data_IF_480677034202
#
_entry.id   IF_480677034202
#
_cell.length_a   1.000
_cell.length_b   1.000
_cell.length_c   1.000
_cell.angle_alpha   90.00
_cell.angle_beta   90.00
_cell.angle_gamma   90.00
#
_symmetry.space_group_name_H-M   'P 1'
#
loop_
_entity.id
_entity.type
_entity.pdbx_description
1 polymer ?
#
# COMPACT_ATOMS: atom_id res chain seq x y z
N UNK A 1 -11.77 -6.56 -11.17
CA UNK A 1 -12.83 -6.16 -10.60
C UNK A 1 -12.94 -5.42 -9.58
N UNK A 2 -13.92 -4.51 -9.51
CA UNK A 2 -14.04 -3.69 -8.61
C UNK A 2 -15.22 -3.80 -7.51
N UNK A 3 -14.60 -4.34 -5.85
CA UNK A 3 -15.35 -4.42 -5.04
C UNK A 3 -14.69 -3.45 -3.37
N UNK A 4 -15.19 -3.94 -2.18
CA UNK A 4 -15.29 -3.07 -1.33
C UNK A 4 -14.17 -4.27 -0.37
N UNK A 5 -13.37 -4.39 0.44
CA UNK A 5 -12.71 -5.24 1.17
C UNK A 5 -12.07 -4.56 2.58
N UNK A 6 -11.98 -5.58 3.71
CA UNK A 6 -12.33 -4.93 4.83
C UNK A 6 -10.27 -4.40 5.08
N UNK A 7 -10.27 -3.18 6.11
CA UNK A 7 -9.28 -3.16 6.15
C UNK A 7 -7.98 -3.73 6.52
N UNK A 8 -8.34 -4.56 7.72
CA UNK A 8 -7.85 -5.95 7.77
C UNK A 8 -7.62 -7.11 7.11
N UNK A 9 -8.18 -7.28 5.86
CA UNK A 9 -8.00 -8.10 4.58
C UNK A 9 -7.44 -8.21 3.31
N UNK A 10 -6.45 -6.48 3.91
CA UNK A 10 -5.82 -6.01 3.11
C UNK A 10 -4.01 -5.78 3.44
N UNK A 11 -3.18 -6.62 2.53
CA UNK A 11 -1.83 -6.09 3.08
C UNK A 11 -1.01 -5.34 2.00
N UNK A 12 -0.79 -4.43 2.96
CA UNK A 12 0.37 -3.26 2.44
C UNK A 12 1.52 -4.40 1.89
N UNK A 13 2.28 -3.95 0.37
CA UNK A 13 3.58 -4.18 0.19
C UNK A 13 4.50 -2.40 -0.10
N UNK A 14 4.05 -2.13 1.37
CA UNK A 14 5.10 -0.82 1.71
C UNK A 14 5.59 -0.84 3.17
N UNK A 15 6.32 -0.56 3.55
CA UNK A 15 6.78 -0.69 4.97
C UNK A 15 6.40 0.41 5.60
N UNK A 16 6.79 2.14 5.08
CA UNK A 16 6.64 3.18 5.47
C UNK A 16 5.88 4.14 5.05
N UNK A 17 4.96 4.94 5.31
CA UNK A 17 4.24 6.12 5.10
C UNK A 17 5.23 7.36 5.03
N UNK A 18 5.35 8.01 3.59
CA UNK A 18 6.39 9.46 3.62
C UNK A 18 5.08 10.77 4.21
N UNK A 19 5.18 11.03 5.20
CA UNK A 19 4.87 12.04 5.69
C UNK A 19 4.88 13.40 4.83
N UNK A 20 5.26 13.20 3.59
CA UNK A 20 5.26 14.63 2.64
C UNK A 20 4.04 13.77 1.82
N UNK A 21 4.26 12.70 1.47
CA UNK A 21 2.95 12.09 0.16
C UNK A 21 1.63 12.41 1.19
N UNK A 22 1.66 11.91 2.84
CA UNK A 22 0.86 11.72 3.45
C UNK A 22 -0.08 13.23 3.72
N UNK A 23 1.06 14.49 3.86
CA UNK A 23 0.13 15.44 3.81
C UNK A 23 -0.19 15.74 2.68
N UNK A 24 0.24 15.57 1.49
CA UNK A 24 0.12 16.02 0.06
C UNK A 24 -1.39 15.63 -0.19
N UNK A 25 -1.71 14.17 0.37
CA UNK A 25 -3.36 13.52 -0.08
C UNK A 25 -4.18 14.12 1.33
N UNK A 26 -3.75 14.27 2.74
CA UNK A 26 -4.68 14.85 3.51
C UNK A 26 -4.97 16.33 3.16
N UNK A 27 -4.36 16.95 2.21
CA UNK A 27 -4.72 19.00 1.56
C UNK A 27 -6.18 18.56 0.71
N UNK A 28 -6.75 17.52 0.35
CA UNK A 28 -7.47 16.93 -0.92
C UNK A 28 -8.38 16.02 -0.14
N UNK A 29 -8.38 15.09 0.96
CA UNK A 29 -9.13 14.50 0.73
C UNK A 29 -10.18 14.66 2.11
N UNK A 30 -11.14 14.51 1.87
CA UNK A 30 -12.42 14.85 2.28
C UNK A 30 -12.59 13.59 3.80
N UNK A 31 -12.76 13.82 4.65
CA UNK A 31 -12.72 12.46 6.06
C UNK A 31 -14.30 12.74 6.03
N UNK A 32 -15.38 13.59 5.96
CA UNK A 32 -16.39 13.80 6.10
C UNK A 32 -17.25 12.61 4.91
N UNK A 33 -16.44 12.66 3.80
CA UNK A 33 -16.60 11.62 2.91
C UNK A 33 -15.36 10.72 2.60
N UNK A 34 -15.25 9.88 2.81
CA UNK A 34 -13.80 9.39 2.56
C UNK A 34 -13.94 8.76 1.35
N UNK A 35 -14.49 8.97 0.17
CA UNK A 35 -14.35 8.61 -1.06
C UNK A 35 -13.71 8.82 -1.65
N UNK A 36 -12.67 7.91 -1.97
CA UNK A 36 -11.64 7.62 -2.83
C UNK A 36 -11.60 5.84 -3.98
N UNK A 37 -10.47 6.79 -5.16
CA UNK A 37 -10.46 5.61 -6.10
C UNK A 37 -10.04 4.49 -5.93
N UNK A 38 -10.64 3.45 -6.99
CA UNK A 38 -10.63 2.26 -6.04
C UNK A 38 -9.32 1.94 -6.31
N UNK A 39 -8.74 1.48 -5.46
CA UNK A 39 -6.61 1.18 -5.39
C UNK A 39 -6.33 -0.47 -5.84
N UNK A 40 -5.80 -0.82 -6.49
CA UNK A 40 -4.80 -1.34 -7.82
C UNK A 40 -4.73 -2.71 -6.15
N UNK A 41 -5.33 -3.82 -6.55
CA UNK A 41 -4.68 -5.06 -6.01
C UNK A 41 -4.96 -6.05 -6.59
N UNK A 42 -3.58 -7.62 -6.33
CA UNK A 42 -3.71 -8.77 -7.02
C UNK A 42 -3.25 -9.27 -6.05
N UNK A 43 -3.76 -10.93 -6.31
CA UNK A 43 -3.08 -12.24 -5.13
C UNK A 43 -2.36 -12.51 -5.19
N UNK A 44 -0.98 -12.11 -4.08
CA UNK A 44 0.25 -12.75 -4.61
C UNK A 44 0.20 -13.86 -3.22
N UNK A 45 0.24 -15.14 -3.63
CA UNK A 45 0.80 -16.08 -2.67
C UNK A 45 -0.23 -16.09 -1.89
N UNK A 46 -1.39 -15.80 -2.11
CA UNK A 46 -2.78 -16.16 -1.05
C UNK A 46 -3.43 -14.89 -0.73
N UNK A 47 -2.49 -13.64 -0.68
CA UNK A 47 -2.42 -12.59 0.05
C UNK A 47 -3.21 -11.53 -0.82
N UNK A 48 -4.54 -10.94 -0.44
CA UNK A 48 -5.02 -9.54 -1.57
C UNK A 48 -4.07 -8.40 -1.12
N UNK A 49 -3.01 -8.01 -1.74
CA UNK A 49 -2.07 -7.47 -1.53
C UNK A 49 -2.20 -6.03 -2.55
N UNK A 50 -2.25 -4.82 -1.61
CA UNK A 50 -2.02 -3.37 -2.16
C UNK A 50 -0.94 -2.98 -3.26
N UNK A 51 -1.02 -3.39 -4.45
CA UNK A 51 0.30 -2.70 -5.69
C UNK A 51 0.37 -1.40 -5.41
N UNK A 52 -0.63 -0.29 -5.38
CA UNK A 52 -0.52 1.15 -4.81
C UNK A 52 -1.72 1.77 -4.40
N UNK A 53 -1.07 3.11 -3.90
CA UNK A 53 -2.26 3.88 -3.08
C UNK A 53 -2.09 3.93 -1.48
N UNK A 54 -1.16 2.69 -0.99
CA UNK A 54 -0.57 2.46 0.32
C UNK A 54 -0.99 4.10 1.49
N UNK A 55 -0.59 5.58 0.96
CA UNK A 55 -0.95 6.84 1.94
C UNK A 55 -2.46 6.70 1.73
N UNK A 56 -3.37 6.43 0.17
CA UNK A 56 -4.51 7.32 -0.16
C UNK A 56 -5.09 5.85 1.25
N UNK A 57 -4.82 4.66 1.21
CA UNK A 57 -5.47 3.42 2.30
C UNK A 57 -5.02 3.84 3.31
N UNK A 58 -4.11 4.13 3.71
CA UNK A 58 -3.76 4.41 4.98
C UNK A 58 -4.39 5.96 5.78
N UNK A 59 -4.45 7.09 5.14
CA UNK A 59 -5.55 8.59 5.19
C UNK A 59 -6.66 8.12 5.24
N UNK A 60 -7.16 6.92 4.88
CA UNK A 60 -8.93 6.60 4.99
C UNK A 60 -8.76 5.76 6.00
N UNK A 61 -7.77 4.84 6.31
CA UNK A 61 -8.34 4.13 7.75
C UNK A 61 -7.53 4.92 8.72
N UNK A 62 -6.54 5.88 8.60
CA UNK A 62 -7.14 6.52 10.06
C UNK A 62 -8.48 8.19 10.07
N UNK A 63 -8.99 8.09 9.12
CA UNK A 63 -10.39 8.69 8.95
C UNK A 63 -11.43 7.86 9.73
N UNK A 64 -11.04 6.67 9.91
CA UNK A 64 -12.16 5.51 10.60
C UNK A 64 -12.73 4.91 9.44
N UNK A 65 -12.09 4.62 8.27
CA UNK A 65 -12.53 3.73 7.37
C UNK A 65 -12.23 2.36 7.20
N UNK A 66 -13.42 1.32 7.75
CA UNK A 66 -13.38 0.02 7.90
C UNK A 66 -13.02 -0.66 6.87
N UNK A 67 -13.23 -0.30 5.54
CA UNK A 67 -13.14 -0.91 4.28
C UNK A 67 -13.15 0.11 3.16
N UNK A 68 -12.31 -0.68 2.18
CA UNK A 68 -12.01 0.46 1.29
C UNK A 68 -12.58 -0.36 -0.59
N UNK A 69 -12.45 0.47 -0.90
CA UNK A 69 -12.45 0.26 -2.62
C UNK A 69 -11.59 -0.48 -2.88
N UNK A 70 -11.03 -1.65 -3.81
CA UNK A 70 -10.43 -1.98 -4.18
C UNK A 70 -10.31 -2.00 -5.80
N UNK A 71 -9.70 -2.64 -6.54
CA UNK A 71 -9.84 -3.19 -7.88
C UNK A 71 -9.03 -4.16 -8.15
N UNK A 72 -9.52 -5.56 -7.72
CA UNK A 72 -8.98 -6.65 -8.24
C UNK A 72 -8.61 -6.99 -9.56
N UNK A 73 -6.95 -6.60 -9.89
CA UNK A 73 -6.40 -7.24 -11.10
C UNK A 73 -6.20 -8.31 -11.30
N UNK A 74 -6.25 -8.86 -12.61
CA UNK A 74 -6.06 -10.32 -13.16
C UNK A 74 -4.23 -10.74 -14.24
N UNK A 75 -4.28 -11.92 -14.70
CA UNK A 75 -3.09 -12.06 -14.82
C UNK A 75 -3.09 -11.25 -16.24
N UNK A 76 -3.95 -10.11 -17.06
CA UNK A 76 -3.39 -9.61 -18.12
C UNK A 76 -3.30 -8.04 -17.76
N UNK A 77 -3.86 -7.87 -16.84
CA UNK A 77 -3.78 -6.46 -16.13
C UNK A 77 -2.16 -6.04 -15.47
N UNK A 78 -1.58 -7.46 -15.07
CA UNK A 78 -0.47 -7.45 -14.33
C UNK A 78 0.60 -8.00 -15.39
N UNK A 79 0.65 -7.71 -16.68
CA UNK A 79 1.74 -8.20 -17.72
C UNK A 79 2.93 -7.51 -17.40
N UNK A 80 2.48 -5.87 -17.13
CA UNK A 80 3.48 -5.39 -17.00
C UNK A 80 4.31 -5.06 -16.06
N UNK A 81 3.57 -5.72 -14.64
CA UNK A 81 4.48 -5.42 -13.28
C UNK A 81 4.90 -6.20 -13.78
N UNK A 82 6.22 -5.56 -12.32
CA UNK A 82 7.34 -7.01 -12.05
C UNK A 82 6.69 -7.37 -10.81
N UNK A 83 6.27 -8.72 -10.78
CA UNK A 83 5.66 -9.06 -9.47
C UNK A 83 6.35 -9.78 -8.66
N UNK A 84 7.51 -10.18 -9.14
CA UNK A 84 8.48 -10.30 -8.20
C UNK A 84 9.03 -9.48 -7.23
N UNK A 85 9.44 -8.10 -7.83
CA UNK A 85 9.31 -6.81 -7.10
C UNK A 85 8.40 -6.92 -5.76
N UNK A 86 7.27 -6.98 -6.14
CA UNK A 86 5.80 -7.00 -5.21
C UNK A 86 6.17 -7.80 -4.21
N UNK A 87 6.34 -9.51 -4.63
CA UNK A 87 6.44 -10.51 -3.78
C UNK A 87 7.92 -10.13 -2.34
N UNK A 88 8.73 -9.90 -2.97
CA UNK A 88 9.81 -9.24 -2.03
C UNK A 88 9.32 -8.46 -0.73
N UNK A 89 8.71 -6.78 -1.82
CA UNK A 89 8.00 -6.19 -0.94
C UNK A 89 6.91 -6.54 -0.11
N UNK A 90 6.05 -7.22 -0.29
CA UNK A 90 5.44 -8.16 0.91
C UNK A 90 5.92 -8.78 2.03
N UNK A 91 7.22 -9.64 1.09
CA UNK A 91 7.87 -10.50 2.16
C UNK A 91 8.58 -9.81 3.15
N UNK A 92 8.97 -8.75 2.95
CA UNK A 92 9.79 -7.69 3.72
C UNK A 92 8.40 -7.06 4.71
N UNK A 93 7.28 -6.93 4.00
CA UNK A 93 6.24 -6.54 4.84
C UNK A 93 5.91 -7.25 5.96
N UNK A 94 5.90 -8.95 5.28
CA UNK A 94 5.48 -9.99 6.70
C UNK A 94 6.77 -10.16 7.45
N UNK A 95 7.92 -9.90 7.47
CA UNK A 95 9.04 -10.01 8.20
C UNK A 95 8.87 -8.78 9.07
N UNK A 96 8.46 -7.78 9.14
CA UNK A 96 8.54 -6.76 9.87
C UNK A 96 7.33 -6.23 10.45
N UNK A 97 6.17 -7.33 10.32
CA UNK A 97 5.06 -6.94 11.16
C UNK A 97 4.12 -6.34 10.60
N UNK A 98 4.21 -6.16 8.92
CA UNK A 98 3.00 -5.24 8.63
C UNK A 98 2.59 -5.98 7.40
N UNK A 99 1.29 -6.71 8.35
CA UNK A 99 0.42 -7.73 7.71
C UNK A 99 -0.69 -7.00 7.15
N UNK A 100 -1.57 -5.86 7.52
CA UNK A 100 -2.78 -5.18 7.30
C UNK A 100 -2.10 -3.42 7.78
N UNK A 101 -3.51 -2.71 7.42
CA UNK A 101 -2.91 -1.05 7.26
C UNK A 101 -2.45 -0.41 8.64
N UNK A 102 -3.48 -0.92 9.90
CA UNK A 102 -3.41 -0.61 11.28
C UNK A 102 -1.48 -1.31 11.28
N UNK A 103 -0.83 -1.68 10.80
CA UNK A 103 0.52 -1.84 11.44
C UNK A 103 1.22 -0.66 10.50
N UNK A 104 1.09 0.44 9.62
CA UNK A 104 1.25 1.49 9.14
C UNK A 104 1.22 2.59 10.28
N UNK A 105 0.52 2.16 11.48
CA UNK A 105 0.31 3.46 12.42
C UNK A 105 1.87 2.92 13.25
N UNK A 106 2.28 4.66 13.17
CA UNK A 106 3.60 4.52 14.36
C UNK A 106 5.15 4.85 12.80
N UNK A 107 4.87 4.12 11.55
CA UNK A 107 5.58 4.25 10.08
C UNK A 107 5.26 5.34 9.45
N UNK A 108 4.83 6.30 10.07
CA UNK A 108 5.15 7.40 8.91
C UNK A 108 6.67 8.42 9.36
N UNK A 109 7.34 7.97 8.34
CA UNK A 109 8.40 9.12 8.27
C UNK A 109 8.81 9.97 7.57
N UNK A 110 9.67 10.98 8.04
CA UNK A 110 10.06 12.09 7.06
C UNK A 110 10.68 11.46 5.41
N UNK A 111 10.24 12.46 4.63
CA UNK A 111 10.54 12.13 3.31
C UNK A 111 11.78 11.68 2.91
N UNK A 112 12.92 11.87 3.52
CA UNK A 112 14.30 11.47 3.43
C UNK A 112 14.52 10.08 3.96
N UNK A 113 13.67 9.74 4.83
CA UNK A 113 13.85 8.72 6.04
C UNK A 113 13.06 7.27 5.14
N UNK A 114 12.16 8.36 4.20
CA UNK A 114 11.18 6.93 3.34
C UNK A 114 12.17 6.98 2.05
N UNK A 115 13.00 8.03 1.25
CA UNK A 115 14.12 7.44 0.46
C UNK A 115 14.38 6.52 0.63
N UNK A 116 15.49 6.76 1.70
CA UNK A 116 16.58 5.70 2.39
C UNK A 116 16.40 4.50 2.99
N UNK A 117 14.88 4.63 3.48
CA UNK A 117 14.36 3.18 4.05
C UNK A 117 13.79 2.15 3.25
N UNK A 118 12.81 3.16 2.24
CA UNK A 118 12.08 2.45 1.82
C UNK A 118 12.74 2.74 -0.02
N UNK A 119 12.72 3.23 -0.47
CA UNK A 119 13.29 3.59 -1.90
C UNK A 119 14.32 3.21 -2.27
N UNK A 120 15.33 3.27 -1.55
CA UNK A 120 17.04 2.80 -1.33
C UNK A 120 16.83 1.48 -1.71
N UNK A 121 16.22 0.58 -0.81
CA UNK A 121 15.51 -0.70 -0.13
C UNK A 121 15.14 -1.73 -1.88
N UNK A 122 14.15 -0.54 -2.06
CA UNK A 122 13.79 -1.51 -3.53
C UNK A 122 14.48 -0.73 -4.19
N UNK A 123 14.99 0.12 -4.55
CA UNK A 123 16.13 -0.56 -5.91
C UNK A 123 17.19 -0.88 -5.38
N UNK A 124 17.39 -1.45 -4.32
CA UNK A 124 18.80 -2.56 -4.48
C UNK A 124 18.59 -3.83 -4.46
N UNK A 125 17.08 -4.26 -4.76
CA UNK A 125 16.41 -5.45 -5.00
C UNK A 125 16.81 -5.89 -6.31
N UNK A 126 17.68 -7.05 -6.31
CA UNK A 126 17.82 -7.64 -7.32
C UNK A 126 16.33 -7.94 -8.39
N UNK A 127 15.58 -7.70 -8.19
CA UNK A 127 14.46 -7.69 -9.20
C UNK A 127 13.68 -6.20 -9.61
N UNK A 128 14.48 -5.55 -9.02
CA UNK A 128 14.05 -3.94 -9.56
C UNK A 128 13.88 -3.39 -10.72
N UNK A 129 14.89 -4.19 -11.79
CA UNK A 129 15.10 -4.31 -13.31
C UNK A 129 13.64 -4.61 -14.00
#
# INVERSE_FOLDING_TARGET
MVTTVPCDELHPSQLYISAQKMRDVVEWFDFDDPAHDALPTYILDGDLTLLDGHTRAFVAYLGGVDSLRIQELDDSDTEELNLELYRECLDWCQEEGVTDLSNLVGRVVSHTTYETKWIDRCHSSPHYE
#
